data_IF_314757361536
#
_entry.id   IF_314757361536
#
_cell.length_a   1.000
_cell.length_b   1.000
_cell.length_c   1.000
_cell.angle_alpha   90.00
_cell.angle_beta   90.00
_cell.angle_gamma   90.00
#
_symmetry.space_group_name_H-M   'P 1'
#
loop_
_entity.id
_entity.type
_entity.pdbx_description
1 polymer ?
#
# COMPACT_ATOMS: atom_id res chain seq x y z
N UNK A 1 28.02 39.57 3.57
CA UNK A 1 28.85 39.05 2.48
C UNK A 1 28.77 37.75 3.00
N UNK A 2 27.69 36.70 2.91
CA UNK A 2 28.03 35.10 3.36
C UNK A 2 27.89 34.67 1.58
N UNK A 3 28.72 33.74 1.59
CA UNK A 3 28.85 32.65 0.69
C UNK A 3 28.05 31.25 0.86
N UNK A 4 26.88 30.88 0.20
CA UNK A 4 27.34 30.14 -0.60
C UNK A 4 27.35 28.90 0.06
N UNK A 5 26.48 28.20 0.19
CA UNK A 5 26.80 26.66 0.61
C UNK A 5 25.52 26.15 -0.29
N UNK A 6 25.91 25.32 -1.20
CA UNK A 6 25.12 24.51 -2.31
C UNK A 6 25.45 22.94 -1.59
N UNK A 7 24.23 22.29 -1.42
CA UNK A 7 24.08 20.68 -1.09
C UNK A 7 24.23 20.21 -2.56
N UNK A 8 25.08 19.23 -3.15
CA UNK A 8 24.55 18.85 -4.37
C UNK A 8 24.95 16.98 -3.35
N UNK A 9 24.33 16.70 -2.90
CA UNK A 9 23.90 15.22 -2.80
C UNK A 9 23.54 14.73 -3.71
N UNK A 10 24.94 13.80 -4.61
CA UNK A 10 24.40 12.94 -5.95
C UNK A 10 24.54 11.46 -5.30
N UNK A 11 23.38 10.61 -5.19
CA UNK A 11 23.21 9.73 -4.52
C UNK A 11 24.02 8.68 -5.85
N UNK A 12 25.21 8.19 -5.41
CA UNK A 12 25.85 7.12 -5.56
C UNK A 12 24.91 5.71 -5.35
N UNK A 13 24.30 5.44 -6.60
CA UNK A 13 23.72 4.11 -6.54
C UNK A 13 25.31 3.21 -6.88
N UNK A 14 25.38 2.09 -5.74
CA UNK A 14 26.53 1.32 -5.81
C UNK A 14 25.86 -0.10 -6.60
N UNK A 15 26.80 -0.25 -7.67
CA UNK A 15 26.15 -1.01 -8.61
C UNK A 15 27.47 -2.00 -8.77
N UNK A 16 26.97 -3.07 -8.50
CA UNK A 16 28.01 -4.16 -8.52
C UNK A 16 27.69 -5.19 -9.92
N UNK A 17 29.13 -5.73 -10.66
CA UNK A 17 29.03 -6.42 -11.65
C UNK A 17 30.43 -6.95 -12.30
N UNK A 18 30.35 -8.37 -12.69
CA UNK A 18 31.58 -8.99 -13.35
C UNK A 18 31.86 -8.45 -14.10
N UNK A 19 33.38 -8.63 -14.67
CA UNK A 19 33.68 -7.52 -15.55
C UNK A 19 33.78 -8.35 -16.80
N UNK A 20 33.23 -8.59 -18.20
CA UNK A 20 33.19 -9.57 -19.00
C UNK A 20 34.63 -10.21 -19.59
N UNK A 21 35.78 -9.33 -19.43
CA UNK A 21 36.81 -9.66 -20.21
C UNK A 21 37.87 -10.61 -18.77
N UNK A 22 37.28 -10.65 -17.72
CA UNK A 22 38.34 -11.62 -16.84
C UNK A 22 37.44 -11.98 -15.69
N UNK A 23 36.36 -11.69 -15.71
CA UNK A 23 35.36 -12.45 -14.76
C UNK A 23 35.82 -11.88 -12.95
N UNK A 24 36.03 -10.86 -13.12
CA UNK A 24 36.58 -9.66 -11.75
C UNK A 24 35.57 -9.33 -11.14
N UNK A 25 35.26 -9.44 -10.28
CA UNK A 25 33.91 -8.75 -9.64
C UNK A 25 34.21 -7.22 -9.47
N UNK A 26 33.15 -6.51 -9.73
CA UNK A 26 33.80 -4.70 -9.84
C UNK A 26 32.69 -4.41 -8.58
N UNK A 27 32.68 -3.36 -8.03
CA UNK A 27 31.93 -2.85 -6.49
C UNK A 27 32.39 -1.33 -6.91
N UNK A 28 31.27 -0.35 -7.34
CA UNK A 28 31.17 1.16 -7.53
C UNK A 28 31.37 1.37 -8.60
N UNK A 29 31.73 3.19 -9.14
CA UNK A 29 31.32 3.69 -10.42
C UNK A 29 32.96 4.07 -11.28
N UNK A 30 34.00 2.68 -10.95
CA UNK A 30 35.04 2.17 -11.72
C UNK A 30 34.86 2.57 -13.13
N UNK A 31 35.54 3.33 -13.89
CA UNK A 31 35.40 3.70 -15.53
C UNK A 31 36.47 2.38 -16.00
N UNK A 32 37.35 1.95 -15.49
CA UNK A 32 37.94 0.70 -15.83
C UNK A 32 38.01 -0.28 -14.63
N UNK A 33 38.11 -1.93 -15.45
CA UNK A 33 38.38 -3.12 -14.70
C UNK A 33 40.01 -2.91 -13.80
N UNK A 34 40.41 -2.85 -12.15
CA UNK A 34 41.45 -3.18 -11.86
C UNK A 34 42.16 -3.98 -12.32
N UNK A 35 42.02 -5.05 -12.70
CA UNK A 35 43.11 -6.48 -13.04
C UNK A 35 42.95 -6.62 -14.52
N UNK A 36 42.61 -6.11 -15.31
CA UNK A 36 42.94 -6.42 -16.92
C UNK A 36 42.86 -5.00 -17.42
N UNK A 37 42.35 -3.87 -16.85
CA UNK A 37 42.24 -2.43 -17.20
C UNK A 37 41.54 -2.21 -18.68
N UNK A 38 40.40 -2.97 -18.70
CA UNK A 38 39.52 -3.21 -19.99
C UNK A 38 38.44 -1.82 -19.09
N UNK A 39 37.95 -0.75 -20.50
CA UNK A 39 37.71 0.64 -20.33
C UNK A 39 36.02 -0.07 -20.21
N UNK A 40 35.25 0.51 -19.44
CA UNK A 40 33.74 -0.08 -18.97
C UNK A 40 33.27 1.42 -20.23
N UNK A 41 32.57 0.99 -21.23
CA UNK A 41 31.45 2.28 -21.52
C UNK A 41 30.16 1.81 -21.10
N UNK A 42 29.75 2.54 -20.15
CA UNK A 42 28.27 2.40 -19.99
C UNK A 42 27.55 3.27 -21.37
N UNK A 43 27.53 2.59 -22.32
CA UNK A 43 26.32 3.25 -22.97
C UNK A 43 25.10 3.21 -21.84
N UNK A 44 24.44 3.89 -21.33
CA UNK A 44 23.26 3.94 -20.92
C UNK A 44 22.19 3.93 -22.38
N UNK A 45 21.87 2.42 -22.16
CA UNK A 45 21.02 2.34 -23.36
C UNK A 45 19.67 2.43 -22.70
N UNK A 46 19.07 3.63 -23.68
CA UNK A 46 17.82 4.02 -23.00
C UNK A 46 16.55 3.42 -23.37
N UNK A 47 16.16 2.32 -22.32
CA UNK A 47 15.32 1.42 -22.59
C UNK A 47 14.12 2.29 -22.83
N UNK A 48 13.20 1.41 -23.53
CA UNK A 48 11.84 1.72 -23.70
C UNK A 48 10.87 0.78 -22.70
N UNK A 49 10.30 1.80 -21.89
CA UNK A 49 8.99 1.02 -20.84
C UNK A 49 8.44 0.84 -21.29
N UNK A 50 7.82 -0.42 -21.22
CA UNK A 50 6.37 -1.66 -22.13
C UNK A 50 5.15 -0.76 -21.37
N UNK A 51 4.24 -0.45 -22.30
CA UNK A 51 3.06 0.55 -21.74
C UNK A 51 2.45 -0.63 -21.60
N UNK A 52 2.12 -1.91 -21.48
CA UNK A 52 1.38 -2.86 -20.82
C UNK A 52 2.02 -3.13 -19.66
N UNK A 53 2.87 -3.18 -19.49
CA UNK A 53 3.37 -4.29 -17.91
C UNK A 53 4.20 -3.46 -17.44
N UNK A 54 4.98 -2.30 -17.52
CA UNK A 54 5.80 -1.65 -17.07
C UNK A 54 7.15 -1.93 -17.42
N UNK A 55 7.45 -2.72 -17.70
CA UNK A 55 8.95 -3.85 -17.87
C UNK A 55 9.64 -2.84 -18.73
N UNK A 56 10.77 -2.62 -18.08
CA UNK A 56 12.15 -1.90 -19.08
C UNK A 56 12.44 -2.64 -20.43
N UNK A 57 12.78 -2.17 -21.49
CA UNK A 57 12.72 -3.01 -22.80
C UNK A 57 13.61 -2.55 -23.35
N UNK A 58 14.95 -3.55 -23.84
CA UNK A 58 16.24 -3.28 -24.60
C UNK A 58 15.52 -2.35 -26.27
N UNK A 59 15.93 -1.26 -26.83
CA UNK A 59 15.45 -0.36 -27.95
C UNK A 59 15.59 -0.84 -28.89
N UNK A 60 16.19 -2.34 -29.25
CA UNK A 60 15.86 -3.17 -30.27
C UNK A 60 14.85 -4.49 -29.93
N UNK A 61 14.23 -4.77 -29.09
CA UNK A 61 13.43 -5.58 -28.44
C UNK A 61 11.68 -5.47 -30.03
N UNK A 62 11.49 -6.33 -30.60
CA UNK A 62 10.30 -6.21 -31.44
C UNK A 62 9.10 -7.23 -30.20
N UNK A 63 9.08 -7.14 -29.65
CA UNK A 63 8.38 -8.27 -28.11
C UNK A 63 9.08 -7.99 -26.86
N UNK A 64 7.97 -7.22 -26.03
CA UNK A 64 8.52 -7.28 -24.51
C UNK A 64 8.56 -8.71 -24.04
N UNK A 65 9.95 -9.28 -23.42
CA UNK A 65 10.10 -10.56 -22.78
C UNK A 65 9.28 -10.66 -21.50
N UNK A 66 8.44 -9.89 -21.11
CA UNK A 66 7.68 -10.30 -19.73
C UNK A 66 6.32 -10.25 -19.89
N UNK A 67 5.57 -9.57 -20.91
CA UNK A 67 4.37 -10.05 -21.24
C UNK A 67 4.01 -10.32 -22.54
N UNK A 68 5.23 -10.32 -23.66
CA UNK A 68 5.11 -11.34 -24.60
C UNK A 68 4.11 -10.40 -25.87
N UNK A 69 3.88 -9.30 -25.71
CA UNK A 69 3.34 -8.59 -26.60
C UNK A 69 4.42 -7.73 -27.59
N UNK A 70 4.14 -7.45 -28.98
CA UNK A 70 4.69 -6.75 -29.48
C UNK A 70 5.01 -5.57 -29.33
N UNK A 71 6.06 -4.56 -29.55
CA UNK A 71 6.14 -3.58 -29.28
C UNK A 71 5.90 -2.16 -30.66
N UNK A 72 6.05 -2.74 -31.80
CA UNK A 72 5.69 -1.73 -32.98
C UNK A 72 4.48 -2.68 -33.82
N UNK A 73 3.50 -1.99 -34.43
CA UNK A 73 2.21 -2.47 -35.20
C UNK A 73 3.55 -1.99 -36.08
N UNK A 74 4.22 -2.71 -37.31
CA UNK A 74 4.47 -2.35 -38.59
C UNK A 74 3.32 -1.92 -39.47
N UNK A 75 3.53 -0.74 -39.77
CA UNK A 75 2.69 0.41 -41.14
C UNK A 75 3.12 -0.87 -42.42
N UNK A 76 2.10 -1.49 -42.92
CA UNK A 76 2.56 -1.93 -43.95
C UNK A 76 2.25 -1.19 -45.28
N UNK A 77 3.47 -0.62 -46.17
CA UNK A 77 3.91 0.10 -47.57
C UNK A 77 2.78 -0.88 -48.45
N UNK A 78 2.20 -0.85 -49.17
CA UNK A 78 0.96 -0.99 -49.81
C UNK A 78 0.82 0.42 -50.90
N UNK A 79 1.43 0.24 -52.17
CA UNK A 79 1.54 1.38 -53.54
C UNK A 79 0.42 0.92 -53.77
N UNK A 80 -0.35 2.00 -54.43
CA UNK A 80 -1.37 2.22 -55.24
C UNK A 80 -2.08 1.60 -56.20
N UNK A 81 -3.27 1.50 -55.95
CA UNK A 81 -4.12 0.73 -57.25
C UNK A 81 -5.70 1.49 -57.01
N UNK A 82 -5.73 2.06 -58.47
CA UNK A 82 -6.75 3.03 -58.34
C UNK A 82 -8.24 2.48 -58.14
N UNK A 83 -9.46 2.50 -57.09
CA UNK A 83 -10.51 2.23 -56.66
C UNK A 83 -11.07 3.75 -55.84
N UNK A 84 -12.51 3.19 -56.14
CA UNK A 84 -13.04 5.17 -56.23
C UNK A 84 -13.05 5.88 -54.93
N UNK A 85 -12.62 7.18 -55.18
CA UNK A 85 -13.00 7.96 -53.79
C UNK A 85 -14.13 7.96 -52.99
N UNK A 86 -14.43 7.28 -51.53
CA UNK A 86 -14.86 7.24 -50.68
C UNK A 86 -14.45 8.47 -50.04
N UNK A 87 -15.33 9.14 -50.23
CA UNK A 87 -15.26 10.69 -49.27
C UNK A 87 -14.71 10.44 -48.08
N UNK A 88 -13.54 11.26 -48.09
CA UNK A 88 -13.80 11.72 -45.86
C UNK A 88 -14.70 11.84 -45.52
N UNK A 89 -15.03 10.80 -44.55
CA UNK A 89 -16.24 10.82 -43.75
C UNK A 89 -15.91 11.57 -42.70
N UNK A 90 -16.44 12.97 -42.70
CA UNK A 90 -16.78 13.90 -41.94
C UNK A 90 -17.08 13.26 -40.64
N UNK A 91 -16.00 13.27 -39.35
CA UNK A 91 -16.25 13.48 -38.13
C UNK A 91 -16.39 14.82 -37.95
N UNK A 92 -17.81 15.20 -37.34
CA UNK A 92 -18.61 16.54 -37.48
C UNK A 92 -17.53 17.35 -36.90
N UNK A 93 -16.80 18.71 -37.13
CA UNK A 93 -16.62 19.68 -36.06
C UNK A 93 -17.20 19.99 -35.06
N UNK A 94 -18.50 19.86 -34.66
CA UNK A 94 -19.11 19.91 -33.91
C UNK A 94 -18.59 18.89 -32.38
N UNK A 95 -17.88 17.57 -32.26
CA UNK A 95 -16.80 16.98 -31.50
C UNK A 95 -16.35 17.48 -31.28
N UNK A 96 -14.96 17.57 -32.16
CA UNK A 96 -13.63 19.04 -31.67
C UNK A 96 -13.80 20.15 -30.95
N UNK A 97 -15.19 20.57 -31.42
CA UNK A 97 -15.65 21.60 -30.47
C UNK A 97 -16.07 21.89 -29.37
N UNK A 98 -17.09 20.40 -29.13
CA UNK A 98 -17.62 20.45 -27.91
C UNK A 98 -16.15 19.48 -26.87
N UNK A 99 -15.53 18.91 -27.02
CA UNK A 99 -14.01 18.24 -26.71
C UNK A 99 -13.41 19.88 -25.95
N UNK A 100 -12.83 20.82 -26.80
CA UNK A 100 -13.01 22.09 -26.64
C UNK A 100 -12.92 22.73 -25.32
N UNK A 101 -13.97 22.62 -25.17
CA UNK A 101 -15.16 23.37 -24.47
C UNK A 101 -15.18 22.74 -22.84
N UNK A 102 -15.39 21.32 -23.04
CA UNK A 102 -15.24 20.46 -21.58
C UNK A 102 -14.12 20.27 -21.26
N UNK A 103 -12.95 20.48 -21.56
CA UNK A 103 -11.50 20.08 -21.32
C UNK A 103 -11.25 20.66 -20.01
N UNK A 104 -11.57 22.40 -20.28
CA UNK A 104 -11.17 23.02 -19.34
C UNK A 104 -11.72 22.88 -17.95
N UNK A 105 -13.53 22.46 -17.98
CA UNK A 105 -14.14 22.41 -17.22
C UNK A 105 -13.60 21.17 -16.29
N UNK A 106 -13.61 20.15 -16.68
CA UNK A 106 -13.10 19.22 -16.13
C UNK A 106 -11.65 19.01 -15.22
N UNK A 107 -11.02 20.20 -15.55
CA UNK A 107 -9.18 20.12 -15.51
C UNK A 107 -9.88 21.17 -14.03
N UNK A 108 -10.89 21.92 -13.88
CA UNK A 108 -10.91 22.68 -13.11
C UNK A 108 -11.80 22.44 -11.82
N UNK A 109 -12.09 20.98 -12.48
CA UNK A 109 -13.39 20.61 -11.13
C UNK A 109 -12.73 18.73 -10.42
N UNK A 110 -11.20 18.47 -11.45
CA UNK A 110 -10.42 17.44 -11.36
C UNK A 110 -9.64 17.71 -10.01
N UNK A 111 -9.01 19.15 -9.90
CA UNK A 111 -7.83 19.86 -9.34
C UNK A 111 -8.77 19.74 -7.52
N UNK A 112 -9.75 20.56 -6.72
CA UNK A 112 -10.13 20.56 -5.73
C UNK A 112 -10.66 18.98 -5.66
N UNK A 113 -10.74 18.07 -6.37
CA UNK A 113 -11.09 16.70 -5.67
C UNK A 113 -10.04 16.31 -5.21
N UNK A 114 -8.98 16.37 -6.09
CA UNK A 114 -7.24 15.73 -6.06
C UNK A 114 -6.94 16.45 -5.01
N UNK A 115 -6.76 17.56 -4.66
CA UNK A 115 -6.57 18.31 -3.23
C UNK A 115 -7.29 17.90 -2.01
N UNK A 116 -8.94 17.47 -2.26
CA UNK A 116 -9.48 17.15 -1.19
C UNK A 116 -9.13 15.72 -0.71
N UNK A 117 -8.78 14.40 -1.98
CA UNK A 117 -8.86 12.96 -1.53
C UNK A 117 -7.42 13.57 -1.12
N UNK A 118 -6.50 14.27 -1.14
CA UNK A 118 -5.10 13.46 -0.28
C UNK A 118 -5.08 13.95 0.84
N UNK A 119 -5.71 15.49 1.50
CA UNK A 119 -6.02 15.55 2.71
C UNK A 119 -7.41 14.64 3.44
N UNK A 120 -7.62 13.87 3.13
CA UNK A 120 -8.24 12.73 3.95
C UNK A 120 -7.50 11.74 3.01
N UNK A 121 -6.51 11.59 2.59
CA UNK A 121 -5.70 10.18 2.59
C UNK A 121 -6.15 9.00 1.98
N UNK A 122 -7.10 9.56 0.91
CA UNK A 122 -7.44 8.58 -0.30
C UNK A 122 -6.65 8.60 -1.30
N UNK A 123 -6.44 7.24 -1.96
CA UNK A 123 -5.37 6.82 -3.25
C UNK A 123 -6.14 7.54 -3.88
N UNK A 124 -5.37 7.98 -4.22
CA UNK A 124 -5.37 8.90 -6.16
C UNK A 124 -4.52 8.47 -7.16
N UNK A 125 -3.29 7.45 -6.73
CA UNK A 125 -2.31 7.03 -7.79
C UNK A 125 -2.62 6.70 -8.95
N UNK A 126 -3.44 6.02 -9.20
CA UNK A 126 -4.68 5.68 -10.88
C UNK A 126 -4.98 7.15 -11.21
N UNK A 127 -5.50 7.90 -10.56
CA UNK A 127 -5.90 9.51 -10.88
C UNK A 127 -4.44 10.27 -11.90
N UNK A 128 -3.26 10.09 -11.02
CA UNK A 128 -1.92 10.63 -11.33
C UNK A 128 -1.48 9.97 -12.49
N UNK A 129 -1.89 8.73 -12.37
CA UNK A 129 -1.53 8.43 -14.36
C UNK A 129 -1.94 8.80 -14.98
N UNK A 130 -3.76 8.88 -14.91
CA UNK A 130 -4.60 9.59 -16.12
C UNK A 130 -3.94 10.94 -16.28
N UNK A 131 -3.75 11.40 -15.23
CA UNK A 131 -3.54 13.28 -15.43
C UNK A 131 -2.07 13.17 -16.46
N UNK A 132 -0.94 12.03 -15.71
CA UNK A 132 0.09 11.97 -16.60
C UNK A 132 0.16 12.00 -18.10
N UNK A 133 -0.76 11.19 -18.26
CA UNK A 133 -1.41 10.50 -19.73
C UNK A 133 -2.18 11.44 -20.29
N UNK A 134 -3.18 12.51 -19.62
CA UNK A 134 -3.71 13.73 -20.24
C UNK A 134 -2.99 15.21 -20.79
N UNK A 135 -1.94 14.94 -19.79
CA UNK A 135 -0.66 15.90 -20.33
C UNK A 135 0.13 15.55 -21.16
N UNK A 136 0.46 13.99 -21.71
CA UNK A 136 1.27 13.83 -22.68
C UNK A 136 0.81 13.90 -23.74
N UNK A 137 -0.84 13.60 -24.16
CA UNK A 137 -1.61 13.83 -25.30
C UNK A 137 -2.11 15.19 -25.06
N UNK A 138 -1.69 16.29 -24.58
CA UNK A 138 -1.68 17.54 -24.77
C UNK A 138 -0.97 17.71 -25.27
N UNK A 139 0.62 17.76 -25.64
CA UNK A 139 1.41 18.02 -25.92
C UNK A 139 1.65 17.34 -27.18
N UNK A 140 1.16 16.10 -27.38
CA UNK A 140 1.08 15.35 -28.50
C UNK A 140 -0.12 16.24 -29.72
N UNK A 141 -0.59 17.03 -29.35
CA UNK A 141 -2.08 17.81 -30.02
C UNK A 141 -3.28 16.46 -30.01
N UNK A 142 -3.01 15.74 -29.37
CA UNK A 142 -4.28 14.16 -29.48
C UNK A 142 -5.07 15.08 -28.09
N UNK A 143 -6.03 15.89 -28.58
CA UNK A 143 -6.99 16.63 -27.70
C UNK A 143 -7.90 15.73 -26.98
N UNK A 144 -8.67 14.51 -28.12
CA UNK A 144 -9.65 13.33 -27.51
C UNK A 144 -9.18 12.68 -26.48
N UNK A 145 -8.06 12.15 -26.56
CA UNK A 145 -6.89 11.51 -25.78
C UNK A 145 -6.80 12.06 -24.38
N UNK A 146 -6.58 13.29 -24.12
CA UNK A 146 -6.44 14.66 -23.16
C UNK A 146 -7.69 14.20 -22.36
N UNK A 147 -9.16 14.87 -22.95
CA UNK A 147 -10.04 14.92 -22.65
C UNK A 147 -10.91 13.87 -21.43
N UNK A 148 -10.84 12.68 -22.31
CA UNK A 148 -11.10 11.31 -21.83
C UNK A 148 -10.55 10.81 -20.57
N UNK A 149 -8.72 11.33 -20.60
CA UNK A 149 -7.99 10.88 -19.40
C UNK A 149 -8.19 11.52 -18.17
N UNK A 150 -8.70 13.01 -18.60
CA UNK A 150 -9.24 13.91 -17.34
C UNK A 150 -10.69 13.63 -16.72
N UNK A 151 -11.66 13.13 -18.18
CA UNK A 151 -12.85 12.50 -17.57
C UNK A 151 -12.78 11.25 -16.79
N UNK A 152 -11.87 10.25 -17.46
CA UNK A 152 -11.59 9.20 -16.35
C UNK A 152 -11.34 9.46 -14.96
N UNK A 153 -10.31 10.29 -14.62
CA UNK A 153 -9.74 10.59 -13.38
C UNK A 153 -11.27 11.20 -12.94
N UNK A 154 -11.70 12.46 -13.64
CA UNK A 154 -12.58 13.09 -12.72
C UNK A 154 -13.66 12.00 -12.28
N UNK A 155 -14.29 11.46 -13.17
CA UNK A 155 -15.65 10.31 -12.71
C UNK A 155 -14.42 9.31 -11.66
N UNK A 156 -13.57 8.50 -11.44
CA UNK A 156 -12.61 7.66 -10.64
C UNK A 156 -12.58 8.31 -9.34
N UNK A 157 -11.88 9.49 -9.74
CA UNK A 157 -11.08 10.11 -7.89
C UNK A 157 -13.40 10.55 -6.82
N UNK A 158 -13.88 11.09 -8.17
CA UNK A 158 -15.32 11.28 -7.42
C UNK A 158 -15.82 9.87 -6.76
N UNK A 159 -15.93 8.59 -7.72
CA UNK A 159 -16.39 7.53 -6.92
C UNK A 159 -15.62 7.28 -5.31
N UNK A 160 -14.47 7.50 -5.88
CA UNK A 160 -13.05 6.88 -4.49
C UNK A 160 -13.61 7.58 -3.40
N UNK A 161 -13.68 8.99 -3.33
CA UNK A 161 -14.83 10.08 -2.13
C UNK A 161 -16.16 9.18 -1.90
N UNK A 162 -16.83 9.41 -2.72
CA UNK A 162 -18.02 8.97 -2.25
C UNK A 162 -18.09 7.42 -1.65
N UNK A 163 -17.06 6.38 -2.16
CA UNK A 163 -16.50 5.23 -1.67
C UNK A 163 -16.23 5.39 -0.20
N UNK A 164 -15.58 6.56 0.18
CA UNK A 164 -14.93 6.59 1.31
C UNK A 164 -15.66 7.10 2.36
N UNK A 165 -16.52 8.09 1.72
CA UNK A 165 -18.23 8.87 2.82
C UNK A 165 -18.41 7.75 3.10
N UNK A 166 -19.25 6.69 2.35
CA UNK A 166 -19.90 5.76 2.25
C UNK A 166 -19.32 4.60 3.63
N UNK A 167 -18.28 4.86 3.27
CA UNK A 167 -17.60 3.71 4.67
C UNK A 167 -17.49 4.39 5.62
N UNK A 168 -16.94 5.87 6.10
CA UNK A 168 -17.18 6.34 7.15
C UNK A 168 -18.45 6.67 7.70
N UNK A 169 -19.45 6.66 7.02
CA UNK A 169 -20.90 6.82 7.62
C UNK A 169 -21.18 5.72 8.43
N UNK A 170 -21.27 4.43 7.55
CA UNK A 170 -21.51 2.99 7.80
C UNK A 170 -20.88 2.80 8.99
N UNK A 171 -19.26 3.30 9.21
CA UNK A 171 -18.66 3.11 10.11
C UNK A 171 -19.19 3.59 11.55
N UNK A 172 -19.79 4.94 11.49
CA UNK A 172 -20.26 6.01 12.56
C UNK A 172 -21.95 4.91 12.57
N UNK A 173 -22.61 4.76 11.95
CA UNK A 173 -23.71 3.95 11.84
C UNK A 173 -23.51 2.62 13.27
N UNK A 174 -22.39 2.11 12.75
CA UNK A 174 -21.81 1.08 13.88
C UNK A 174 -21.74 1.26 15.08
N UNK A 175 -20.74 2.21 15.18
CA UNK A 175 -20.84 2.94 16.51
C UNK A 175 -21.74 3.81 17.06
N UNK A 176 -23.02 4.04 16.52
CA UNK A 176 -24.16 4.64 17.24
C UNK A 176 -24.64 3.16 18.51
N UNK A 177 -24.58 2.07 17.17
CA UNK A 177 -25.69 1.02 17.85
C UNK A 177 -25.11 0.14 18.75
N UNK A 178 -23.58 0.57 19.12
CA UNK A 178 -22.41 0.02 20.10
C UNK A 178 -22.54 1.20 20.80
N UNK A 179 -22.54 2.21 21.05
CA UNK A 179 -22.89 3.17 22.22
C UNK A 179 -24.65 2.68 22.87
N UNK A 180 -25.79 2.75 22.01
CA UNK A 180 -26.95 2.17 22.34
C UNK A 180 -26.67 1.18 23.06
N UNK A 181 -26.06 0.01 23.00
CA UNK A 181 -25.65 -1.25 23.91
C UNK A 181 -24.58 -0.33 25.20
N UNK A 182 -24.28 0.23 24.98
CA UNK A 182 -23.00 0.88 26.13
C UNK A 182 -24.04 1.49 26.84
N UNK A 183 -25.38 1.44 26.86
CA UNK A 183 -26.12 2.67 27.02
C UNK A 183 -25.71 4.21 27.71
N UNK A 184 -25.21 4.48 26.72
CA UNK A 184 -24.71 5.83 26.17
C UNK A 184 -25.43 6.28 24.63
N UNK A 185 -25.76 7.81 25.62
CA UNK A 185 -26.37 8.72 24.35
C UNK A 185 -25.68 8.88 23.12
N UNK A 186 -26.15 7.94 21.89
CA UNK A 186 -25.50 8.38 20.41
C UNK A 186 -25.93 9.43 19.28
N UNK A 187 -26.79 10.69 20.34
CA UNK A 187 -27.42 11.74 19.51
C UNK A 187 -26.67 12.28 18.94
N UNK A 188 -25.28 12.65 19.54
CA UNK A 188 -24.37 13.45 18.63
C UNK A 188 -23.78 12.55 17.59
N UNK A 189 -23.46 11.26 17.68
CA UNK A 189 -22.93 10.35 16.84
C UNK A 189 -23.44 10.49 15.11
N UNK A 190 -25.30 10.04 15.72
CA UNK A 190 -26.35 9.69 14.92
C UNK A 190 -26.61 10.80 14.07
N UNK A 191 -26.12 12.24 14.60
CA UNK A 191 -26.26 13.36 13.96
C UNK A 191 -25.57 14.13 12.80
N UNK A 192 -24.14 13.57 13.51
CA UNK A 192 -23.22 13.81 12.29
C UNK A 192 -23.40 12.60 11.12
N UNK A 193 -23.83 11.49 11.53
CA UNK A 193 -23.88 10.45 10.41
C UNK A 193 -24.64 11.11 9.25
N UNK A 194 -25.85 11.49 9.81
CA UNK A 194 -27.25 12.06 9.12
C UNK A 194 -26.71 13.26 8.30
N UNK A 195 -25.77 13.86 9.12
CA UNK A 195 -25.69 15.34 8.12
C UNK A 195 -24.44 14.92 7.28
N UNK A 196 -23.86 14.00 7.16
CA UNK A 196 -22.74 13.63 6.29
C UNK A 196 -23.45 13.09 5.39
N UNK A 197 -24.69 12.31 5.50
CA UNK A 197 -25.62 11.63 4.05
C UNK A 197 -26.01 12.10 3.30
N UNK A 198 -26.95 13.65 4.16
CA UNK A 198 -27.80 14.57 3.93
C UNK A 198 -26.31 15.58 2.30
N UNK A 199 -25.42 15.75 3.28
CA UNK A 199 -24.03 16.87 2.04
C UNK A 199 -23.53 15.68 1.05
N UNK A 200 -23.50 14.25 1.94
CA UNK A 200 -23.30 13.66 -0.14
C UNK A 200 -24.03 13.47 -0.58
N UNK A 201 -25.64 13.52 -0.29
CA UNK A 201 -26.67 13.39 -1.22
C UNK A 201 -26.67 14.45 -2.16
N UNK A 202 -25.95 16.25 -1.47
CA UNK A 202 -25.90 17.29 -2.11
C UNK A 202 -24.82 17.29 -2.83
N UNK A 203 -24.19 16.69 -3.30
CA UNK A 203 -22.70 16.45 -3.15
C UNK A 203 -21.44 17.56 -2.86
N UNK A 204 -21.53 17.23 -2.25
CA UNK A 204 -20.68 18.57 -0.97
C UNK A 204 -19.81 17.47 -0.21
N UNK A 205 -18.93 17.10 -0.87
CA UNK A 205 -17.80 15.94 -0.30
C UNK A 205 -17.25 16.28 0.87
N UNK A 206 -16.44 18.18 0.67
CA UNK A 206 -15.78 18.43 1.57
C UNK A 206 -16.58 18.42 2.87
N UNK A 207 -17.66 19.13 2.77
CA UNK A 207 -19.16 19.09 4.29
C UNK A 207 -19.04 17.30 4.91
N UNK A 208 -19.64 16.79 3.39
CA UNK A 208 -19.38 15.19 4.19
C UNK A 208 -18.42 14.33 4.73
N UNK A 209 -17.46 14.62 4.21
CA UNK A 209 -15.98 14.53 4.84
C UNK A 209 -15.52 15.04 6.54
N UNK A 210 -15.96 16.57 6.52
CA UNK A 210 -15.57 17.04 7.36
C UNK A 210 -16.39 16.16 8.38
N UNK A 211 -17.71 16.29 8.20
CA UNK A 211 -18.80 16.12 9.25
C UNK A 211 -18.69 14.62 10.00
N UNK A 212 -18.07 13.85 8.83
CA UNK A 212 -17.72 12.17 9.38
C UNK A 212 -16.20 12.08 9.93
N UNK A 213 -15.57 13.09 9.68
CA UNK A 213 -14.61 13.32 10.57
C UNK A 213 -14.76 13.68 11.96
N UNK A 214 -16.06 14.51 12.13
CA UNK A 214 -16.42 15.15 13.19
C UNK A 214 -16.68 14.01 14.00
N UNK A 215 -17.87 13.41 13.54
CA UNK A 215 -18.95 12.13 13.99
C UNK A 215 -17.36 10.68 14.91
N UNK A 216 -16.48 10.88 14.05
CA UNK A 216 -15.47 10.43 13.98
C UNK A 216 -14.73 10.78 15.98
N UNK A 217 -14.34 11.50 15.96
CA UNK A 217 -14.24 12.50 17.27
C UNK A 217 -14.67 11.94 18.20
N UNK A 218 -15.86 12.56 17.67
CA UNK A 218 -17.42 12.24 19.31
C UNK A 218 -17.25 10.64 18.93
N UNK A 219 -17.58 9.81 19.19
CA UNK A 219 -17.34 8.59 18.97
C UNK A 219 -15.97 7.86 19.61
N UNK A 220 -15.20 8.59 19.46
CA UNK A 220 -14.16 7.84 20.54
C UNK A 220 -13.88 7.92 22.17
N UNK A 221 -14.35 9.56 22.25
CA UNK A 221 -15.26 9.90 23.32
C UNK A 221 -15.99 9.13 24.14
N UNK A 222 -17.14 8.23 23.51
CA UNK A 222 -18.36 7.75 24.13
C UNK A 222 -17.91 6.54 23.84
N UNK A 223 -17.47 6.02 22.61
CA UNK A 223 -17.20 3.76 22.47
C UNK A 223 -15.83 3.94 22.77
N UNK A 224 -14.93 4.87 23.22
CA UNK A 224 -13.55 4.51 23.43
C UNK A 224 -13.37 3.72 24.38
N UNK A 225 -13.75 2.76 25.72
CA UNK A 225 -14.07 1.73 26.38
C UNK A 225 -14.30 0.22 25.15
N UNK A 226 -15.03 0.62 24.56
CA UNK A 226 -15.00 -0.64 23.11
C UNK A 226 -13.69 -1.02 22.52
N UNK A 227 -13.38 0.74 22.17
CA UNK A 227 -12.02 0.66 20.84
C UNK A 227 -11.05 -0.32 21.56
N UNK A 228 -11.06 0.17 23.07
CA UNK A 228 -9.65 -0.39 23.97
C UNK A 228 -10.20 -2.13 24.25
N UNK A 229 -10.85 -2.24 24.52
CA UNK A 229 -11.86 -3.68 24.48
C UNK A 229 -11.17 -4.67 23.01
N UNK A 230 -11.74 -4.11 22.29
CA UNK A 230 -11.71 -4.65 20.89
C UNK A 230 -9.74 -5.03 20.13
N UNK A 231 -9.36 -3.80 20.92
CA UNK A 231 -7.84 -3.99 20.21
C UNK A 231 -7.30 -4.87 21.01
N UNK A 232 -7.60 -4.90 22.52
CA UNK A 232 -6.96 -5.99 24.08
C UNK A 232 -7.42 -7.10 23.43
N UNK A 233 -8.67 -7.87 22.66
CA UNK A 233 -9.67 -8.65 22.01
C UNK A 233 -8.34 -9.37 20.89
N UNK A 234 -8.44 -8.70 20.00
CA UNK A 234 -7.67 -8.90 18.66
C UNK A 234 -5.89 -9.32 19.05
N UNK A 235 -5.87 -8.77 20.21
CA UNK A 235 -4.58 -8.26 20.79
C UNK A 235 -4.17 -10.49 21.39
N UNK A 236 -5.19 -10.57 21.82
CA UNK A 236 -5.01 -11.64 22.20
C UNK A 236 -5.18 -12.57 21.49
N UNK A 237 -6.48 -12.73 20.47
CA UNK A 237 -6.57 -13.84 19.47
C UNK A 237 -5.25 -14.37 18.66
N UNK A 238 -4.69 -12.57 18.43
CA UNK A 238 -3.37 -12.95 17.21
C UNK A 238 -2.08 -13.18 18.36
N UNK A 239 -2.25 -13.14 19.87
CA UNK A 239 -0.82 -13.61 20.31
C UNK A 239 -1.33 -15.31 20.33
N UNK A 240 -2.63 -15.74 20.88
CA UNK A 240 -3.52 -17.26 20.98
C UNK A 240 -2.80 -17.84 19.43
N UNK A 241 -3.32 -17.16 18.47
CA UNK A 241 -2.44 -18.21 17.29
C UNK A 241 -1.06 -17.91 16.87
N UNK A 242 -0.31 -17.35 17.33
CA UNK A 242 1.11 -17.32 17.22
C UNK A 242 1.86 -18.21 18.13
N UNK A 243 1.41 -18.00 19.57
CA UNK A 243 1.44 -18.92 20.33
C UNK A 243 1.17 -20.52 20.42
N UNK A 244 0.13 -21.06 19.72
CA UNK A 244 0.10 -22.23 19.03
C UNK A 244 1.08 -22.95 17.78
N UNK A 245 1.17 -21.76 17.57
CA UNK A 245 2.24 -22.28 16.14
C UNK A 245 3.79 -22.82 16.70
N UNK A 246 4.04 -22.27 18.66
CA UNK A 246 5.09 -22.88 19.27
C UNK A 246 4.59 -23.58 20.05
N UNK A 247 3.19 -24.47 19.43
CA UNK A 247 2.87 -26.00 20.66
C UNK A 247 2.89 -25.51 22.57
N UNK A 248 2.47 -23.78 22.47
CA UNK A 248 1.93 -23.28 23.63
C UNK A 248 0.75 -23.99 24.02
N UNK A 249 0.55 -24.14 25.39
CA UNK A 249 -1.07 -24.59 25.62
C UNK A 249 -1.71 -23.39 25.70
N UNK A 250 -2.89 -23.00 25.05
CA UNK A 250 -3.49 -21.91 25.08
C UNK A 250 -4.83 -22.04 25.38
N UNK A 251 -4.98 -23.10 26.04
CA UNK A 251 -6.74 -23.43 26.30
C UNK A 251 -7.71 -22.75 26.87
N UNK A 252 -6.21 -22.25 28.27
CA UNK A 252 -7.51 -21.00 29.00
C UNK A 252 -7.21 -20.28 28.06
N UNK A 253 -6.49 -19.28 27.87
CA UNK A 253 -6.73 -18.48 27.01
C UNK A 253 -7.29 -18.22 26.18
N UNK A 254 -7.73 -19.60 25.41
CA UNK A 254 -8.85 -19.79 24.36
C UNK A 254 -10.33 -19.52 25.29
N UNK A 255 -10.87 -20.25 26.33
CA UNK A 255 -11.50 -20.44 26.92
C UNK A 255 -11.52 -18.56 27.32
N UNK A 256 -11.02 -17.65 27.71
CA UNK A 256 -11.13 -16.16 28.26
C UNK A 256 -11.46 -15.73 27.09
N UNK A 257 -11.14 -16.20 25.92
CA UNK A 257 -11.09 -15.34 24.05
C UNK A 257 -12.70 -15.70 24.12
N UNK A 258 -12.69 -17.00 24.17
CA UNK A 258 -14.57 -16.99 23.91
C UNK A 258 -15.65 -16.54 24.82
N UNK A 259 -15.36 -16.13 25.85
CA UNK A 259 -15.96 -15.59 26.77
C UNK A 259 -15.93 -14.21 26.43
N UNK A 260 -14.59 -13.65 26.01
CA UNK A 260 -14.72 -12.24 25.62
C UNK A 260 -15.87 -12.17 24.56
N UNK A 261 -15.85 -12.88 23.59
CA UNK A 261 -16.61 -12.86 22.34
C UNK A 261 -18.19 -12.55 22.68
N UNK A 262 -18.63 -14.22 23.66
CA UNK A 262 -19.88 -13.70 24.27
C UNK A 262 -20.44 -12.42 25.06
N UNK A 263 -19.32 -11.49 25.85
CA UNK A 263 -19.18 -10.29 26.13
C UNK A 263 -19.47 -9.37 24.80
N UNK A 264 -18.73 -9.42 23.62
CA UNK A 264 -18.77 -8.52 22.80
C UNK A 264 -20.34 -8.61 22.46
N UNK A 265 -21.16 -10.05 22.05
CA UNK A 265 -22.47 -10.18 21.77
C UNK A 265 -23.26 -9.93 22.24
N UNK A 266 -23.25 -9.48 23.75
CA UNK A 266 -24.00 -9.21 24.87
C UNK A 266 -24.48 -7.47 25.04
N UNK A 267 -22.99 -6.54 24.50
CA UNK A 267 -22.88 -5.26 24.83
C UNK A 267 -22.00 -5.38 26.33
N UNK A 268 -21.79 -6.35 27.13
CA UNK A 268 -20.34 -5.88 27.98
C UNK A 268 -19.05 -5.91 27.74
N UNK A 269 -18.62 -4.77 26.88
CA UNK A 269 -17.63 -4.40 26.57
C UNK A 269 -16.61 -3.91 27.59
N UNK A 270 -16.42 -3.76 28.65
CA UNK A 270 -16.05 -3.97 30.19
C UNK A 270 -15.36 -5.48 30.41
N UNK A 271 -16.34 -6.17 30.81
CA UNK A 271 -16.17 -7.74 30.59
C UNK A 271 -15.00 -8.39 29.29
N UNK A 272 -15.45 -7.92 28.33
CA UNK A 272 -14.84 -8.37 26.92
C UNK A 272 -13.25 -7.72 27.02
N UNK A 273 -12.95 -6.71 27.66
CA UNK A 273 -11.62 -6.03 27.66
C UNK A 273 -10.82 -6.16 28.91
N UNK A 274 -11.55 -6.85 30.03
CA UNK A 274 -10.80 -7.77 31.28
C UNK A 274 -10.82 -9.25 30.90
N UNK A 275 -11.46 -10.14 30.13
CA UNK A 275 -11.26 -11.10 29.96
C UNK A 275 -10.30 -11.21 28.62
N UNK A 276 -10.25 -10.45 27.76
CA UNK A 276 -8.68 -10.37 26.97
C UNK A 276 -7.54 -10.16 27.55
N UNK A 277 -7.65 -9.47 28.48
CA UNK A 277 -6.38 -9.22 29.62
C UNK A 277 -6.12 -9.99 30.16
N UNK A 278 -6.77 -11.10 31.25
CA UNK A 278 -6.66 -12.02 31.65
C UNK A 278 -6.31 -13.15 30.72
N UNK A 279 -6.45 -13.46 29.73
CA UNK A 279 -5.87 -14.34 28.72
C UNK A 279 -4.93 -14.19 28.43
N UNK A 280 -4.26 -12.41 27.87
CA UNK A 280 -2.90 -12.33 27.46
C UNK A 280 -2.11 -12.91 29.32
N UNK A 281 -2.78 -12.49 30.05
CA UNK A 281 -1.34 -12.24 31.50
C UNK A 281 -1.27 -14.13 31.40
N UNK A 282 -2.51 -14.98 30.92
CA UNK A 282 -2.21 -16.39 31.42
C UNK A 282 -0.96 -16.72 30.52
N UNK A 283 -0.96 -16.23 28.79
CA UNK A 283 -0.03 -16.32 27.92
C UNK A 283 1.55 -15.99 28.49
N UNK A 284 1.58 -15.06 29.06
CA UNK A 284 2.75 -14.07 29.65
C UNK A 284 3.38 -14.91 30.53
N UNK A 285 2.79 -16.02 31.30
CA UNK A 285 3.10 -16.32 32.27
C UNK A 285 4.31 -17.80 31.81
N UNK A 286 3.86 -18.49 30.66
CA UNK A 286 4.52 -19.67 29.69
C UNK A 286 5.61 -18.66 28.80
N UNK A 287 4.82 -17.74 28.08
CA UNK A 287 5.68 -17.46 26.61
C UNK A 287 7.25 -16.94 27.41
N UNK A 288 7.85 -16.25 28.16
CA UNK A 288 9.22 -15.99 28.83
C UNK A 288 9.99 -17.39 28.09
N UNK A 289 9.45 -18.15 28.53
CA UNK A 289 10.59 -19.59 28.53
C UNK A 289 10.63 -19.81 26.90
N UNK A 290 9.32 -20.38 26.24
CA UNK A 290 9.20 -20.50 25.27
C UNK A 290 9.61 -19.50 24.11
N UNK A 291 9.99 -18.27 24.46
CA UNK A 291 10.10 -17.34 23.34
C UNK A 291 11.81 -17.86 23.49
N UNK A 292 12.24 -17.69 24.94
CA UNK A 292 13.97 -17.59 25.33
C UNK A 292 14.36 -19.36 24.81
N UNK A 293 13.43 -20.39 24.85
CA UNK A 293 13.81 -21.65 24.07
C UNK A 293 14.09 -21.59 22.61
N UNK A 294 12.55 -20.60 21.89
CA UNK A 294 13.35 -20.68 20.31
C UNK A 294 14.15 -19.71 19.99
N UNK A 295 14.05 -18.49 21.23
CA UNK A 295 15.92 -17.62 20.24
C UNK A 295 16.76 -18.86 20.14
N UNK A 296 16.62 -19.59 21.18
CA UNK A 296 18.24 -20.79 21.27
C UNK A 296 18.14 -21.44 19.96
N UNK A 297 17.00 -22.35 19.44
CA UNK A 297 16.58 -23.14 18.37
C UNK A 297 17.23 -21.99 17.15
N UNK A 298 16.59 -21.07 17.00
CA UNK A 298 16.56 -19.91 15.66
C UNK A 298 18.37 -19.84 16.04
N UNK A 299 18.61 -19.54 16.95
CA UNK A 299 20.76 -19.18 16.39
C UNK A 299 21.23 -19.98 16.28
N UNK A 300 21.24 -21.50 16.54
CA UNK A 300 21.94 -23.20 16.25
C UNK A 300 20.95 -23.20 14.04
N UNK A 301 19.77 -23.18 14.12
CA UNK A 301 19.36 -23.09 12.54
C UNK A 301 20.49 -21.89 11.82
N UNK A 302 20.28 -21.15 12.59
CA UNK A 302 21.46 -19.40 11.83
C UNK A 302 22.52 -20.31 11.86
N UNK A 303 23.33 -20.84 12.46
CA UNK A 303 24.70 -21.17 12.53
C UNK A 303 24.63 -22.50 11.65
N UNK A 304 24.07 -23.25 10.96
CA UNK A 304 24.10 -24.09 10.58
C UNK A 304 24.09 -23.90 9.23
N UNK A 305 22.99 -22.60 9.13
CA UNK A 305 22.31 -21.86 7.76
C UNK A 305 24.02 -21.06 7.08
N UNK A 306 24.87 -20.82 7.81
CA UNK A 306 26.09 -19.82 7.56
C UNK A 306 27.03 -20.81 7.15
N UNK A 307 26.66 -21.77 7.74
CA UNK A 307 27.69 -23.27 7.87
C UNK A 307 28.18 -23.68 6.46
N UNK A 308 26.53 -23.75 5.59
CA UNK A 308 26.37 -24.19 4.71
C UNK A 308 26.43 -23.33 3.59
N UNK A 309 26.81 -22.31 3.98
CA UNK A 309 27.07 -21.36 2.95
C UNK A 309 26.58 -20.10 2.05
N UNK A 310 24.84 -20.32 2.89
CA UNK A 310 23.57 -19.90 2.55
C UNK A 310 23.98 -18.12 2.95
N UNK A 311 23.04 -17.29 2.42
CA UNK A 311 23.54 -16.28 2.43
C UNK A 311 21.93 -16.03 3.97
N UNK A 312 22.66 -15.56 4.87
CA UNK A 312 21.76 -15.37 6.15
C UNK A 312 22.02 -13.71 7.13
N UNK A 313 21.70 -13.08 5.95
CA UNK A 313 21.98 -11.65 6.27
C UNK A 313 20.40 -11.13 6.82
N UNK A 314 19.14 -11.78 6.32
CA UNK A 314 17.93 -11.43 6.58
C UNK A 314 17.63 -11.87 7.78
N UNK A 315 18.16 -13.50 7.65
CA UNK A 315 18.21 -14.21 9.32
C UNK A 315 18.66 -13.44 10.37
N UNK A 316 19.92 -12.81 10.28
CA UNK A 316 20.53 -12.49 11.16
C UNK A 316 19.34 -10.87 11.76
N UNK A 317 18.73 -10.14 10.77
CA UNK A 317 18.49 -9.18 11.29
C UNK A 317 16.94 -9.90 12.08
N UNK A 318 16.60 -10.10 11.41
CA UNK A 318 14.82 -10.73 12.07
C UNK A 318 15.44 -11.49 13.59
N UNK A 319 16.02 -12.26 13.45
CA UNK A 319 16.63 -13.06 14.99
C UNK A 319 17.33 -12.03 16.17
N UNK A 320 18.09 -11.09 15.71
CA UNK A 320 18.16 -9.70 16.04
C UNK A 320 17.10 -8.70 16.62
N UNK A 321 15.98 -8.67 15.96
CA UNK A 321 14.75 -8.79 16.68
C UNK A 321 13.81 -9.17 17.37
N UNK A 322 13.65 -10.33 16.92
CA UNK A 322 13.61 -10.97 18.13
C UNK A 322 13.87 -11.12 19.20
N UNK A 323 15.17 -11.34 19.28
CA UNK A 323 15.88 -10.94 20.67
C UNK A 323 15.63 -9.48 21.37
N UNK A 324 15.42 -8.64 20.89
CA UNK A 324 15.30 -7.16 21.29
C UNK A 324 13.74 -7.39 21.77
N UNK A 325 13.05 -7.83 21.29
CA UNK A 325 11.48 -8.12 21.60
C UNK A 325 11.51 -9.10 23.19
N UNK A 326 12.36 -9.76 23.06
CA UNK A 326 12.11 -10.62 24.16
C UNK A 326 12.84 -9.79 25.33
N UNK A 327 13.93 -9.26 24.92
CA UNK A 327 14.59 -7.88 26.04
C UNK A 327 13.15 -6.99 26.71
N UNK A 328 13.01 -6.16 25.60
CA UNK A 328 11.71 -5.69 26.46
C UNK A 328 10.24 -5.76 26.77
N UNK A 329 10.18 -8.06 26.74
CA UNK A 329 9.53 -8.23 27.45
C UNK A 329 8.14 -8.27 26.68
N UNK A 330 8.34 -7.78 25.24
CA UNK A 330 7.05 -8.05 24.24
C UNK A 330 6.92 -9.55 23.55
N UNK A 331 7.10 -10.23 23.95
CA UNK A 331 7.22 -12.04 23.49
C UNK A 331 6.17 -12.03 22.72
N UNK A 332 5.06 -11.30 22.14
CA UNK A 332 4.02 -11.13 21.04
C UNK A 332 4.52 -11.14 19.87
N UNK A 333 5.47 -9.72 19.72
CA UNK A 333 5.78 -9.76 18.80
C UNK A 333 7.41 -10.47 18.63
N UNK A 334 8.25 -10.93 19.32
CA UNK A 334 9.31 -12.02 19.63
C UNK A 334 8.68 -13.25 18.88
N UNK A 335 7.37 -13.38 18.79
CA UNK A 335 6.85 -14.81 18.19
C UNK A 335 6.90 -14.38 16.80
N UNK A 336 6.02 -13.17 16.34
CA UNK A 336 6.15 -12.69 15.43
C UNK A 336 7.30 -13.00 14.50
N UNK A 337 8.24 -11.95 14.70
CA UNK A 337 9.83 -12.59 13.98
C UNK A 337 10.37 -13.81 14.31
N UNK A 338 10.27 -14.55 15.12
CA UNK A 338 10.39 -16.01 15.14
C UNK A 338 9.43 -16.70 14.25
N UNK A 339 8.35 -16.78 13.87
CA UNK A 339 7.70 -17.09 12.41
C UNK A 339 8.10 -16.52 11.45
N UNK A 340 8.61 -15.35 11.35
CA UNK A 340 9.37 -14.46 10.09
C UNK A 340 10.50 -15.14 9.66
N UNK A 341 11.39 -15.38 11.17
CA UNK A 341 12.80 -16.11 10.63
C UNK A 341 12.65 -17.71 10.43
N UNK A 342 11.35 -18.34 10.83
CA UNK A 342 10.98 -19.67 10.38
C UNK A 342 10.64 -19.92 8.66
N UNK A 343 9.69 -18.87 8.29
CA UNK A 343 9.70 -18.36 7.19
C UNK A 343 10.72 -17.93 5.73
N UNK A 344 11.30 -17.47 6.23
CA UNK A 344 12.91 -16.75 5.62
C UNK A 344 13.65 -18.17 5.42
N UNK A 345 13.97 -19.05 6.84
CA UNK A 345 15.05 -19.90 6.74
C UNK A 345 14.68 -20.95 6.06
N UNK A 346 13.37 -21.15 5.07
CA UNK A 346 12.61 -21.90 4.43
C UNK A 346 12.54 -21.70 2.79
N UNK A 347 13.57 -20.32 2.52
CA UNK A 347 13.20 -19.80 1.21
C UNK A 347 14.77 -19.97 0.68
N UNK A 348 15.79 -20.36 1.97
CA UNK A 348 17.06 -20.05 1.03
C UNK A 348 17.36 -21.60 1.71
#
# INVERSE_FOLDING_TARGET
MAAEEKDEDQQNEEFEFDCPECGTHISGGQMRCPKCGTEFVFEEVEGIECQYCGNVIPGDSEVCPKCERPLKEKASSVEPSPGPRTEAGQHPASDEEELKRQFPVYVSEVKPLMELAKEHAIDITECRVLIDKAVKAGKNKELAIAVASVKECHSLIRRKIEDRIAADIEYLEKLVQIAKGMGTDPSDIDASSRKARELLAKRDYEGALREAKNGRKISEKVTGKYVEARELYDQLEATILNSERFYVDTREARRMLKEAQDAEEHGDWAMMGILARKGKEELIRVLPDVTNAEIKRAKAQLLEAKAEGKDVSILVKVLKEAGLAVKKERYDKALEHLIEFKSELKRI
#
